data_IF_282808710325
#
_entry.id   IF_282808710325
#
_cell.length_a   1.000
_cell.length_b   1.000
_cell.length_c   1.000
_cell.angle_alpha   90.00
_cell.angle_beta   90.00
_cell.angle_gamma   90.00
#
_symmetry.space_group_name_H-M   'P 1'
#
loop_
_entity.id
_entity.type
_entity.pdbx_description
1 polymer ?
#
# COMPACT_ATOMS: atom_id res chain seq x y z
N UNK A 1 -10.11 -10.25 -2.59
CA UNK A 1 -9.07 -9.96 -3.79
C UNK A 1 -8.10 -9.59 -3.33
N UNK A 2 -6.61 -8.92 -4.47
CA UNK A 2 -5.38 -9.07 -3.79
C UNK A 2 -5.03 -7.71 -5.09
N UNK A 3 -5.40 -6.55 -4.41
CA UNK A 3 -4.43 -5.53 -5.76
C UNK A 3 -2.79 -5.63 -5.20
N UNK A 4 -1.92 -4.81 -6.77
CA UNK A 4 -0.92 -4.71 -6.23
C UNK A 4 -0.57 -3.31 -6.78
N UNK A 5 0.47 -2.49 -6.09
CA UNK A 5 0.81 -1.03 -6.51
C UNK A 5 2.01 -1.63 -6.96
N UNK A 6 2.76 -1.29 -7.68
CA UNK A 6 4.52 -1.44 -7.85
C UNK A 6 4.89 -0.16 -7.48
N UNK A 7 5.92 -0.17 -6.65
CA UNK A 7 7.29 1.28 -6.64
C UNK A 7 7.87 1.34 -7.24
N UNK A 8 8.31 2.59 -8.07
CA UNK A 8 9.92 2.96 -8.62
C UNK A 8 11.01 2.54 -7.37
N UNK A 9 12.42 2.56 -8.09
CA UNK A 9 13.27 1.76 -6.86
C UNK A 9 13.93 2.43 -5.84
N UNK A 10 13.02 3.94 -6.15
CA UNK A 10 13.75 4.97 -5.06
C UNK A 10 12.53 4.55 -3.60
N UNK A 11 11.78 3.97 -3.80
CA UNK A 11 10.48 4.17 -2.91
C UNK A 11 10.17 2.97 -2.13
N UNK A 12 10.68 2.07 -1.03
CA UNK A 12 10.71 1.09 -0.68
C UNK A 12 9.42 0.83 0.37
N UNK A 13 8.85 -0.14 -0.69
CA UNK A 13 7.52 -0.83 -0.66
C UNK A 13 7.30 -1.04 1.36
N UNK A 14 8.45 -1.45 2.01
CA UNK A 14 8.74 -2.35 3.24
C UNK A 14 8.39 -0.99 3.96
N UNK A 15 8.99 0.34 3.63
CA UNK A 15 9.11 1.65 4.54
C UNK A 15 7.38 2.09 4.62
N UNK A 16 6.84 2.27 3.42
CA UNK A 16 5.36 2.46 3.29
C UNK A 16 4.67 1.68 4.07
N UNK A 17 4.82 0.36 4.16
CA UNK A 17 3.78 -0.21 4.79
C UNK A 17 3.93 -0.05 6.39
N UNK A 18 5.05 -0.24 6.80
CA UNK A 18 5.49 0.17 8.25
C UNK A 18 5.07 1.95 8.57
N UNK A 19 4.61 2.82 7.59
CA UNK A 19 4.63 3.80 8.42
C UNK A 19 2.73 3.66 7.84
N UNK A 20 2.26 3.63 7.00
CA UNK A 20 0.59 3.03 7.09
C UNK A 20 0.71 2.18 7.98
N UNK A 21 1.02 1.16 8.47
CA UNK A 21 0.64 0.26 9.64
C UNK A 21 0.46 1.21 10.96
N UNK A 22 1.74 2.15 11.28
CA UNK A 22 1.88 3.23 12.29
C UNK A 22 1.08 3.48 12.30
N UNK A 23 -0.27 4.35 11.43
CA UNK A 23 -1.23 5.14 11.09
C UNK A 23 -2.60 4.26 11.76
N UNK A 24 -2.30 3.14 11.67
CA UNK A 24 -3.61 2.46 11.98
C UNK A 24 -4.03 1.65 10.65
N UNK A 25 -3.32 1.57 9.29
CA UNK A 25 -3.54 1.09 7.84
C UNK A 25 -3.05 -0.38 7.73
N UNK A 26 -4.01 -1.48 8.39
CA UNK A 26 -3.01 -2.76 8.53
C UNK A 26 -3.66 -3.35 7.14
N UNK A 27 -4.28 -3.03 6.01
CA UNK A 27 -4.87 -3.98 5.26
C UNK A 27 -3.70 -3.74 4.39
N UNK A 28 -2.65 -3.69 4.26
CA UNK A 28 -1.45 -3.68 3.44
C UNK A 28 -0.31 -4.02 3.90
N UNK A 29 0.65 -4.70 3.23
CA UNK A 29 1.90 -5.79 3.14
C UNK A 29 2.76 -5.62 2.49
N UNK A 30 3.94 -5.13 2.15
CA UNK A 30 5.18 -5.34 0.91
C UNK A 30 4.97 -6.88 0.83
N UNK A 31 5.11 -7.30 -0.30
CA UNK A 31 5.87 -8.70 -1.01
C UNK A 31 6.29 -8.33 -2.22
N UNK A 32 7.50 -9.02 -1.60
CA UNK A 32 9.28 -9.16 -2.49
C UNK A 32 8.98 -10.44 -3.24
N UNK A 33 8.56 -11.62 -3.31
CA UNK A 33 8.32 -13.10 -3.44
C UNK A 33 8.88 -13.02 -5.08
N UNK A 34 8.33 -11.90 -5.87
CA UNK A 34 8.31 -12.17 -7.35
C UNK A 34 9.56 -11.08 -8.02
N UNK A 35 10.83 -10.97 -6.88
CA UNK A 35 11.71 -10.07 -7.04
C UNK A 35 11.22 -8.29 -7.54
N UNK A 36 9.80 -7.64 -7.09
CA UNK A 36 9.02 -6.82 -7.40
C UNK A 36 9.04 -6.02 -6.11
N UNK A 37 9.30 -4.69 -5.92
CA UNK A 37 8.80 -4.06 -5.25
C UNK A 37 7.94 -3.47 -5.03
N UNK A 38 6.81 -4.48 -4.55
CA UNK A 38 5.10 -4.08 -4.67
C UNK A 38 4.54 -4.09 -3.11
N UNK A 39 3.57 -3.02 -3.03
CA UNK A 39 2.65 -3.19 -1.82
C UNK A 39 1.65 -4.07 -2.25
N UNK A 40 1.01 -5.27 -1.60
CA UNK A 40 -0.39 -5.71 -1.62
C UNK A 40 -1.13 -5.25 -0.60
N UNK A 41 -2.62 -4.68 -1.12
CA UNK A 41 -3.72 -4.44 -0.64
C UNK A 41 -4.77 -5.44 -0.75
N UNK A 42 -5.31 -5.82 0.20
CA UNK A 42 -6.30 -6.48 0.72
C UNK A 42 -7.89 -5.65 0.40
N UNK A 43 -8.67 -6.67 -0.78
CA UNK A 43 -9.55 -5.46 -1.31
C UNK A 43 -10.87 -6.88 -0.77
N UNK A 44 -12.33 -6.48 -0.08
CA UNK A 44 -12.86 -7.69 0.01
C UNK A 44 -14.28 -6.80 -0.77
N UNK A 45 -14.94 -7.74 -1.47
CA UNK A 45 -16.36 -7.18 -2.10
C UNK A 45 -17.18 -6.08 -1.45
N UNK A 46 -17.26 -6.19 -0.25
CA UNK A 46 -18.25 -5.15 0.75
C UNK A 46 -17.49 -3.93 0.71
N UNK A 47 -16.44 -3.95 0.61
CA UNK A 47 -15.46 -2.43 0.83
C UNK A 47 -15.94 -0.99 -0.29
N UNK A 48 -16.59 -0.04 0.48
CA UNK A 48 -17.21 0.74 -0.38
C UNK A 48 -15.84 1.60 -1.62
N UNK A 49 -15.89 1.63 -2.78
CA UNK A 49 -14.37 2.07 -3.00
C UNK A 49 -14.65 3.50 -2.38
N UNK A 50 -14.96 4.27 -2.20
CA UNK A 50 -14.30 5.17 -1.52
C UNK A 50 -13.35 4.96 -0.21
N UNK A 51 -13.53 3.97 0.29
CA UNK A 51 -12.11 4.06 1.24
C UNK A 51 -11.27 3.26 0.24
N UNK A 52 -11.37 2.62 -0.81
CA UNK A 52 -9.90 2.56 -1.68
C UNK A 52 -9.56 3.52 -2.19
N UNK A 53 -10.22 4.52 -2.37
CA UNK A 53 -9.62 6.11 -2.76
C UNK A 53 -9.23 6.53 -1.73
N UNK A 54 -9.50 6.78 -0.50
CA UNK A 54 -9.01 6.97 0.50
C UNK A 54 -7.37 6.19 0.84
N UNK A 55 -7.50 5.28 0.83
CA UNK A 55 -6.12 4.53 0.90
C UNK A 55 -5.48 4.66 -0.13
N UNK A 56 -5.62 4.89 -1.23
CA UNK A 56 -4.70 5.64 -2.30
C UNK A 56 -3.82 6.69 -1.90
N UNK A 57 -4.74 7.74 -1.37
CA UNK A 57 -4.06 8.87 -0.70
C UNK A 57 -3.92 9.21 0.27
N UNK A 58 -4.08 7.68 0.88
CA UNK A 58 -3.10 7.93 2.14
C UNK A 58 -1.63 7.15 1.54
N UNK A 59 -1.36 6.48 0.92
CA UNK A 59 -0.48 5.61 0.10
C UNK A 59 0.58 6.83 -0.56
N UNK A 60 0.18 8.01 -1.21
CA UNK A 60 0.61 9.00 -2.35
C UNK A 60 1.02 9.76 -1.08
N UNK A 61 0.61 10.23 0.24
CA UNK A 61 1.17 11.31 1.28
C UNK A 61 2.28 10.50 1.60
N UNK A 62 2.33 9.54 2.08
CA UNK A 62 3.41 8.47 2.43
C UNK A 62 4.66 8.71 1.48
N UNK A 63 4.34 8.80 0.12
CA UNK A 63 5.34 8.42 -0.92
C UNK A 63 5.92 10.10 -1.01
N UNK A 64 5.19 10.63 -1.06
CA UNK A 64 5.85 12.79 -1.28
C UNK A 64 6.78 12.91 -0.35
N UNK A 65 6.26 12.19 0.79
CA UNK A 65 6.77 12.59 2.28
C UNK A 65 8.47 11.62 2.81
N UNK A 66 8.56 10.88 1.71
CA UNK A 66 9.52 9.75 1.69
C UNK A 66 11.26 10.74 0.66
#
# INVERSE_FOLDING_TARGET
MVGTIDFVDDVDAGTVAKILRANGIVDTEPYRKLGRNQLRVAMFPAVEPDDVSALTECVDWVVERL
#
